data_IF_100382757821
#
_entry.id   IF_100382757821
#
_cell.length_a   1.000
_cell.length_b   1.000
_cell.length_c   1.000
_cell.angle_alpha   90.00
_cell.angle_beta   90.00
_cell.angle_gamma   90.00
#
_symmetry.space_group_name_H-M   'P 1'
#
loop_
_entity.id
_entity.type
_entity.pdbx_description
1 polymer ?
#
# COMPACT_ATOMS: atom_id res chain seq x y z
N UNK A 1 57.77 -44.70 37.47
CA UNK A 1 56.67 -43.96 37.16
C UNK A 1 56.82 -42.34 37.32
N UNK A 2 56.47 -42.27 36.14
CA UNK A 2 56.03 -40.59 35.74
C UNK A 2 55.03 -41.10 34.29
N UNK A 3 54.10 -41.05 33.72
CA UNK A 3 53.23 -41.06 33.31
C UNK A 3 53.36 -39.99 31.90
N UNK A 4 52.65 -40.60 30.96
CA UNK A 4 52.59 -39.78 29.64
C UNK A 4 51.33 -39.08 29.47
N UNK A 5 51.22 -37.81 29.39
CA UNK A 5 49.49 -37.39 28.94
C UNK A 5 49.47 -36.93 28.05
N UNK A 6 49.25 -37.22 26.77
CA UNK A 6 48.96 -36.91 25.78
C UNK A 6 47.50 -36.66 25.42
N UNK A 7 47.10 -35.55 25.20
CA UNK A 7 45.99 -35.04 25.01
C UNK A 7 45.98 -34.62 23.78
N UNK A 8 45.03 -35.45 23.07
CA UNK A 8 43.90 -35.45 21.83
C UNK A 8 43.32 -33.76 21.74
N UNK A 9 43.74 -33.06 20.93
CA UNK A 9 43.18 -32.15 20.02
C UNK A 9 42.01 -32.44 18.87
N UNK A 10 40.92 -32.63 19.61
CA UNK A 10 39.45 -32.80 18.76
C UNK A 10 40.03 -31.37 17.96
N UNK A 11 40.33 -31.26 16.99
CA UNK A 11 39.42 -30.35 15.54
C UNK A 11 37.80 -30.18 15.53
N UNK A 12 37.45 -29.88 16.22
CA UNK A 12 35.89 -29.37 15.50
C UNK A 12 35.54 -29.06 13.85
N UNK A 13 35.47 -29.97 12.98
CA UNK A 13 35.14 -29.67 11.47
C UNK A 13 33.62 -28.66 11.89
N UNK A 14 33.70 -27.59 12.04
CA UNK A 14 32.91 -26.74 11.41
C UNK A 14 32.11 -26.84 10.07
N UNK A 15 31.29 -27.61 9.77
CA UNK A 15 30.48 -27.89 8.75
C UNK A 15 29.87 -26.49 8.37
N UNK A 16 30.43 -25.96 6.97
CA UNK A 16 30.15 -24.77 6.07
C UNK A 16 28.75 -25.61 5.37
N UNK A 17 27.45 -25.20 6.06
CA UNK A 17 26.53 -25.35 5.49
C UNK A 17 26.31 -24.48 4.52
N UNK A 18 26.23 -25.18 3.42
CA UNK A 18 26.24 -24.32 1.92
C UNK A 18 24.60 -23.86 2.61
N UNK A 19 24.41 -22.50 1.79
CA UNK A 19 23.16 -21.79 2.52
C UNK A 19 22.41 -22.22 0.69
N UNK A 20 21.49 -23.20 1.23
CA UNK A 20 21.09 -23.78 0.16
C UNK A 20 19.07 -23.00 0.65
N UNK A 21 18.01 -22.73 -0.78
CA UNK A 21 16.69 -22.42 -0.28
C UNK A 21 16.03 -23.38 -1.83
N UNK A 22 15.23 -24.27 -1.11
CA UNK A 22 14.54 -24.83 -1.98
C UNK A 22 12.83 -24.77 -1.61
N UNK A 23 12.30 -24.32 -2.81
CA UNK A 23 10.57 -24.36 -2.54
C UNK A 23 10.12 -24.88 -3.73
N UNK A 24 9.46 -26.11 -3.08
CA UNK A 24 8.56 -27.04 -3.87
C UNK A 24 7.89 -26.59 -4.77
N UNK A 25 7.09 -27.35 -5.51
CA UNK A 25 6.21 -26.85 -6.45
C UNK A 25 5.09 -26.39 -6.12
N UNK A 26 4.51 -25.40 -6.55
CA UNK A 26 3.52 -24.55 -6.22
C UNK A 26 3.43 -23.91 -4.57
N UNK A 27 4.44 -24.34 -3.85
CA UNK A 27 4.70 -23.56 -2.69
C UNK A 27 5.20 -22.33 -2.61
N UNK A 28 4.83 -21.88 -1.30
CA UNK A 28 5.03 -20.41 -1.15
C UNK A 28 6.23 -20.45 0.17
N UNK A 29 7.34 -19.43 -0.50
CA UNK A 29 7.97 -19.07 0.83
C UNK A 29 8.18 -17.71 1.04
N UNK A 30 8.28 -17.66 2.16
CA UNK A 30 8.18 -15.89 2.95
C UNK A 30 9.74 -15.78 3.18
N UNK A 31 10.11 -14.45 2.63
CA UNK A 31 11.17 -13.66 2.41
C UNK A 31 10.95 -12.78 4.01
N UNK A 32 12.12 -12.85 4.88
CA UNK A 32 12.19 -12.12 5.69
C UNK A 32 13.39 -10.93 5.66
N UNK A 33 14.26 -11.57 5.26
CA UNK A 33 15.38 -10.29 5.32
C UNK A 33 16.10 -10.31 3.78
N UNK A 34 16.57 -8.72 4.00
CA UNK A 34 16.57 -8.17 3.27
C UNK A 34 18.23 -8.19 2.01
N UNK A 35 18.71 -9.25 2.74
CA UNK A 35 20.27 -9.86 1.68
C UNK A 35 19.87 -11.56 2.05
N UNK A 36 20.06 -12.15 1.00
CA UNK A 36 20.10 -13.71 0.58
C UNK A 36 21.42 -13.73 0.02
N UNK A 37 22.20 -14.79 0.61
CA UNK A 37 23.45 -15.00 -0.37
C UNK A 37 23.71 -16.82 -0.19
N UNK A 38 23.32 -17.62 -1.65
CA UNK A 38 22.72 -18.82 -1.86
C UNK A 38 23.62 -19.51 -2.49
N UNK A 39 24.16 -20.66 -1.87
CA UNK A 39 24.91 -21.70 -3.15
C UNK A 39 23.81 -22.18 -3.92
N UNK A 40 22.51 -22.64 -3.33
CA UNK A 40 21.45 -23.15 -3.94
C UNK A 40 20.52 -22.52 -4.13
N UNK A 41 19.87 -22.29 -5.24
CA UNK A 41 18.75 -21.78 -5.39
C UNK A 41 17.55 -22.56 -5.83
N UNK A 42 16.85 -23.08 -5.74
CA UNK A 42 15.90 -24.43 -6.31
C UNK A 42 14.49 -23.98 -6.10
N UNK A 43 13.65 -23.59 -7.44
CA UNK A 43 12.35 -22.57 -7.37
C UNK A 43 11.79 -23.57 -8.09
N UNK A 44 10.93 -24.79 -7.66
CA UNK A 44 9.85 -25.56 -8.73
C UNK A 44 9.22 -24.64 -9.64
N UNK A 45 8.32 -25.51 -9.97
CA UNK A 45 7.28 -25.51 -10.92
C UNK A 45 6.20 -24.57 -10.10
N UNK A 46 5.62 -23.29 -10.43
CA UNK A 46 4.71 -22.58 -9.50
C UNK A 46 5.37 -22.21 -8.53
N UNK A 47 6.17 -22.41 -8.07
CA UNK A 47 6.60 -21.67 -6.41
C UNK A 47 7.03 -20.23 -6.44
N UNK A 48 6.43 -20.03 -5.19
CA UNK A 48 6.47 -18.72 -4.98
C UNK A 48 7.59 -18.09 -3.94
N UNK A 49 7.92 -17.19 -4.30
CA UNK A 49 8.64 -16.22 -3.37
C UNK A 49 8.16 -14.93 -2.68
N UNK A 50 7.37 -14.58 -1.33
CA UNK A 50 6.45 -13.79 -0.86
C UNK A 50 7.59 -13.12 -0.18
N UNK A 51 7.81 -11.29 -0.34
CA UNK A 51 8.20 -10.70 0.74
C UNK A 51 7.43 -9.78 1.59
N UNK A 52 8.43 -10.33 2.99
CA UNK A 52 7.68 -10.12 4.15
C UNK A 52 7.34 -8.46 4.06
N UNK A 53 6.08 -8.20 4.88
CA UNK A 53 5.99 -6.30 5.10
C UNK A 53 6.71 -6.17 5.73
N UNK A 54 6.83 -4.53 5.19
CA UNK A 54 7.55 -3.46 5.51
C UNK A 54 9.02 -3.88 4.88
N UNK A 55 9.55 -5.00 3.77
CA UNK A 55 10.85 -4.65 3.42
C UNK A 55 10.70 -3.90 2.41
N UNK A 56 11.84 -2.91 2.12
CA UNK A 56 11.96 -1.82 1.31
C UNK A 56 13.02 -2.66 0.17
N UNK A 57 13.95 -3.56 0.38
CA UNK A 57 15.07 -4.45 -0.60
C UNK A 57 14.82 -5.26 -0.24
N UNK A 58 15.14 -6.44 -1.94
CA UNK A 58 15.89 -7.69 -1.15
C UNK A 58 17.01 -7.72 -2.91
N UNK A 59 18.02 -8.42 -2.39
CA UNK A 59 19.48 -8.60 -2.21
C UNK A 59 19.55 -10.15 -2.29
N UNK A 60 18.94 -10.71 -3.68
CA UNK A 60 19.62 -12.21 -3.40
C UNK A 60 20.21 -12.99 -4.48
N UNK A 61 21.34 -13.20 -4.12
CA UNK A 61 22.38 -14.26 -4.87
C UNK A 61 22.25 -15.26 -4.79
N UNK A 62 22.28 -15.79 -5.71
CA UNK A 62 22.50 -17.25 -5.79
C UNK A 62 23.84 -17.88 -6.89
N UNK A 63 24.86 -18.73 -6.50
CA UNK A 63 25.64 -19.16 -7.20
C UNK A 63 25.13 -20.13 -8.06
N UNK A 64 24.22 -20.99 -7.65
CA UNK A 64 23.47 -21.92 -8.75
C UNK A 64 21.94 -21.27 -8.52
N UNK A 65 21.17 -21.57 -9.76
CA UNK A 65 19.40 -21.44 -9.31
C UNK A 65 18.79 -22.26 -10.38
N UNK A 66 17.93 -23.25 -9.90
CA UNK A 66 17.13 -23.32 -11.07
C UNK A 66 15.44 -22.82 -10.70
N UNK A 67 15.39 -22.26 -11.65
CA UNK A 67 14.09 -21.61 -12.02
C UNK A 67 12.84 -22.49 -12.73
N UNK A 68 11.81 -23.02 -12.36
CA UNK A 68 10.85 -23.67 -12.54
C UNK A 68 10.32 -23.33 -13.80
N UNK A 69 8.87 -23.32 -14.32
CA UNK A 69 7.88 -22.50 -15.13
C UNK A 69 6.93 -22.28 -13.82
N UNK A 70 6.43 -20.84 -14.37
CA UNK A 70 5.18 -20.21 -13.38
C UNK A 70 5.73 -19.49 -12.02
N UNK A 71 7.16 -19.91 -11.91
CA UNK A 71 7.71 -19.17 -10.77
C UNK A 71 7.73 -17.42 -10.50
N UNK A 72 7.29 -17.15 -9.16
CA UNK A 72 6.58 -15.87 -8.57
C UNK A 72 7.98 -15.20 -7.84
N UNK A 73 8.00 -13.89 -8.02
CA UNK A 73 8.70 -13.44 -6.59
C UNK A 73 7.96 -11.95 -6.50
N UNK A 74 7.13 -12.45 -5.19
CA UNK A 74 5.91 -11.38 -5.02
C UNK A 74 6.44 -10.33 -3.97
N UNK A 75 6.83 -9.32 -4.25
CA UNK A 75 7.48 -8.16 -3.97
C UNK A 75 6.31 -6.63 -3.84
N UNK A 76 5.46 -6.83 -3.97
CA UNK A 76 4.49 -5.66 -4.20
C UNK A 76 4.71 -4.72 -2.47
N UNK A 77 3.82 -3.18 -2.93
CA UNK A 77 3.96 -2.70 -1.72
C UNK A 77 2.37 -3.14 -1.16
N UNK A 78 1.88 -2.35 -0.21
CA UNK A 78 0.49 -2.98 0.31
C UNK A 78 -0.05 -1.64 -0.10
N UNK A 79 -1.66 -2.07 -0.37
CA UNK A 79 -2.57 -0.95 -0.17
C UNK A 79 -2.76 -0.28 0.93
N UNK A 80 -3.26 0.83 0.59
CA UNK A 80 -3.51 1.74 1.44
C UNK A 80 -5.09 1.83 2.24
N UNK A 81 -5.08 2.03 3.89
CA UNK A 81 -6.47 1.84 4.56
C UNK A 81 -7.38 3.24 3.90
N UNK A 82 -8.35 3.50 4.08
CA UNK A 82 -9.14 4.45 3.76
C UNK A 82 -9.56 5.35 5.07
N UNK A 83 -9.84 6.63 4.50
CA UNK A 83 -9.79 7.76 5.80
C UNK A 83 -11.33 7.62 6.60
N UNK A 84 -11.32 7.52 7.95
CA UNK A 84 -12.58 7.92 8.26
C UNK A 84 -13.43 8.49 8.03
N UNK A 85 -14.49 8.57 8.19
CA UNK A 85 -15.94 9.64 7.65
C UNK A 85 -15.96 10.06 8.73
N UNK A 86 -16.31 11.46 7.97
CA UNK A 86 -16.87 12.92 9.06
C UNK A 86 -17.97 12.24 9.98
N UNK A 87 -17.66 12.92 11.20
CA UNK A 87 -19.06 13.04 12.12
C UNK A 87 -20.21 13.54 11.85
N UNK A 88 -21.19 13.22 11.25
CA UNK A 88 -22.47 13.86 10.92
C UNK A 88 -22.70 15.09 12.53
N UNK A 89 -23.20 16.22 12.28
CA UNK A 89 -23.65 17.03 13.20
C UNK A 89 -24.96 16.76 14.20
N UNK A 90 -25.04 16.64 15.79
CA UNK A 90 -26.38 16.18 16.00
C UNK A 90 -27.57 17.14 16.20
N UNK A 91 -28.84 17.19 15.56
CA UNK A 91 -29.73 17.73 15.62
C UNK A 91 -30.10 18.75 16.83
N UNK A 92 -30.21 19.70 16.45
CA UNK A 92 -30.52 20.96 17.80
C UNK A 92 -31.70 21.77 18.38
N UNK A 93 -32.13 21.94 19.80
CA UNK A 93 -33.62 22.39 19.55
C UNK A 93 -33.07 23.31 21.14
N UNK A 94 -34.39 24.72 20.51
CA UNK A 94 -34.34 26.05 21.46
C UNK A 94 -34.17 27.16 20.22
N UNK A 95 -33.15 28.01 21.12
CA UNK A 95 -32.83 29.55 20.08
C UNK A 95 -31.38 29.42 19.63
N UNK A 96 -31.04 28.30 18.70
CA UNK A 96 -29.89 27.96 18.57
C UNK A 96 -29.66 27.90 17.44
N UNK A 97 -28.26 27.51 16.74
CA UNK A 97 -27.89 27.56 15.40
C UNK A 97 -27.49 25.65 15.25
N UNK A 98 -27.45 25.67 14.18
CA UNK A 98 -27.08 24.09 13.86
C UNK A 98 -25.78 24.24 13.90
N UNK A 99 -25.28 22.61 14.37
CA UNK A 99 -23.77 22.72 14.65
C UNK A 99 -23.20 21.78 13.55
N UNK A 100 -21.71 22.39 13.28
CA UNK A 100 -20.80 21.77 11.95
C UNK A 100 -20.82 20.63 11.99
N UNK A 101 -20.99 19.63 10.51
CA UNK A 101 -20.44 18.80 10.63
C UNK A 101 -18.95 17.99 10.66
N UNK A 102 -18.49 16.90 11.56
CA UNK A 102 -16.80 16.83 11.27
C UNK A 102 -16.13 16.68 10.20
N UNK A 103 -14.88 17.03 9.59
CA UNK A 103 -14.28 15.96 8.52
C UNK A 103 -14.28 15.37 8.13
N UNK A 104 -14.31 14.51 7.36
CA UNK A 104 -13.50 13.25 6.68
C UNK A 104 -11.97 13.14 6.80
N UNK A 105 -11.96 12.04 7.18
CA UNK A 105 -9.53 11.90 7.89
C UNK A 105 -9.47 11.44 5.78
N UNK A 106 -8.25 11.88 5.98
CA UNK A 106 -7.39 11.73 4.70
C UNK A 106 -7.13 9.96 4.64
N UNK A 107 -7.38 9.78 3.35
CA UNK A 107 -7.00 7.97 3.01
C UNK A 107 -5.55 7.86 3.45
N UNK A 108 -4.91 6.66 3.50
CA UNK A 108 -3.44 6.71 3.33
C UNK A 108 -2.54 6.36 2.28
N UNK A 109 -1.34 6.76 2.16
CA UNK A 109 -0.58 6.49 1.13
C UNK A 109 0.03 4.93 1.08
N UNK A 110 -0.45 4.67 -0.65
CA UNK A 110 0.06 3.28 -0.77
C UNK A 110 1.38 2.68 -0.42
N UNK A 111 1.75 1.54 0.16
CA UNK A 111 3.09 0.94 0.19
C UNK A 111 3.98 1.07 -1.18
N UNK A 112 4.94 1.37 -0.96
CA UNK A 112 5.86 0.85 -2.15
C UNK A 112 6.37 -0.40 -2.32
N UNK A 113 6.65 -0.76 -3.85
CA UNK A 113 7.05 -2.22 -4.21
C UNK A 113 8.44 -2.10 -3.85
N UNK A 114 8.91 -3.58 -3.30
CA UNK A 114 10.21 -3.78 -2.77
C UNK A 114 11.20 -3.67 -4.13
N UNK A 115 12.20 -3.00 -4.10
CA UNK A 115 13.36 -3.11 -4.85
C UNK A 115 14.02 -4.13 -4.98
N UNK A 116 14.07 -5.04 -5.69
CA UNK A 116 14.68 -6.13 -5.93
C UNK A 116 16.09 -6.33 -7.12
N UNK A 117 17.04 -6.75 -6.17
CA UNK A 117 18.10 -6.96 -7.20
C UNK A 117 18.30 -8.31 -6.98
N UNK A 118 18.54 -9.18 -8.50
CA UNK A 118 18.71 -10.77 -7.94
C UNK A 118 19.64 -10.81 -8.96
N UNK A 119 21.18 -11.56 -8.66
CA UNK A 119 22.13 -11.55 -9.38
C UNK A 119 22.07 -13.61 -9.24
N UNK A 120 21.72 -13.86 -10.51
CA UNK A 120 21.26 -15.67 -10.00
C UNK A 120 22.60 -16.58 -11.22
N UNK A 121 23.30 -17.29 -10.93
CA UNK A 121 23.79 -18.30 -11.86
C UNK A 121 22.99 -19.50 -12.20
N UNK A 122 22.44 -19.48 -13.53
CA UNK A 122 21.18 -20.44 -14.08
C UNK A 122 21.66 -21.93 -14.25
N UNK A 123 21.23 -22.59 -13.16
CA UNK A 123 21.73 -24.01 -14.10
C UNK A 123 20.50 -24.43 -14.63
N UNK A 124 19.02 -24.00 -14.73
CA UNK A 124 18.29 -24.00 -15.86
C UNK A 124 16.88 -22.72 -15.58
N UNK A 125 16.20 -22.54 -16.85
CA UNK A 125 15.47 -21.97 -16.18
C UNK A 125 13.93 -21.95 -17.22
N UNK A 126 12.88 -22.13 -16.45
CA UNK A 126 11.43 -21.95 -16.96
C UNK A 126 11.27 -20.33 -17.84
N UNK A 127 10.42 -19.93 -16.92
CA UNK A 127 9.72 -18.64 -16.44
C UNK A 127 9.83 -17.56 -14.98
N UNK A 128 9.49 -16.66 -15.53
CA UNK A 128 9.74 -15.69 -13.91
C UNK A 128 9.02 -14.53 -14.15
N UNK A 129 8.02 -14.29 -12.93
CA UNK A 129 7.45 -13.48 -12.54
C UNK A 129 7.99 -12.72 -11.63
N UNK A 130 8.52 -11.37 -11.82
CA UNK A 130 8.96 -10.27 -10.79
C UNK A 130 7.47 -9.21 -10.76
N UNK A 131 7.18 -9.57 -9.55
CA UNK A 131 5.96 -8.38 -8.86
C UNK A 131 6.85 -7.51 -8.08
N UNK A 132 6.67 -6.62 -8.33
CA UNK A 132 7.47 -5.20 -7.51
C UNK A 132 6.42 -3.95 -7.36
N UNK A 133 5.23 -4.50 -8.31
CA UNK A 133 4.04 -2.96 -8.31
C UNK A 133 3.98 -2.36 -7.03
N UNK A 134 3.70 -0.93 -7.02
CA UNK A 134 3.29 -0.10 -6.12
C UNK A 134 1.94 -0.56 -5.62
N UNK A 135 1.61 -0.15 -3.96
CA UNK A 135 -0.23 -0.16 -3.57
C UNK A 135 -0.61 0.79 -3.88
N UNK A 136 -1.65 0.39 -3.73
CA UNK A 136 -2.53 1.60 -4.07
C UNK A 136 -3.05 2.66 -2.75
N UNK A 137 -3.08 3.83 -3.26
CA UNK A 137 -3.65 4.62 -1.93
C UNK A 137 -4.76 4.01 -1.18
N UNK A 138 -4.73 5.12 -0.18
CA UNK A 138 -6.57 4.37 0.69
C UNK A 138 -7.54 5.74 -0.11
N UNK A 139 -8.84 5.69 -0.24
CA UNK A 139 -9.55 6.82 -0.44
C UNK A 139 -10.03 7.82 0.77
N UNK A 140 -10.20 9.01 0.56
CA UNK A 140 -10.46 9.65 1.52
C UNK A 140 -11.89 9.62 2.42
N UNK A 141 -12.40 9.81 3.23
CA UNK A 141 -13.58 9.88 3.92
C UNK A 141 -14.36 11.24 3.59
N UNK A 142 -15.35 10.95 3.44
CA UNK A 142 -16.61 11.40 3.47
C UNK A 142 -16.61 12.28 4.18
N UNK A 143 -16.89 13.73 4.30
CA UNK A 143 -17.15 15.02 5.52
C UNK A 143 -18.85 14.62 6.12
N UNK A 144 -18.67 15.15 7.16
CA UNK A 144 -19.65 14.69 8.06
C UNK A 144 -21.20 15.48 7.71
N UNK A 145 -22.16 15.46 7.38
CA UNK A 145 -23.26 16.55 7.25
C UNK A 145 -23.57 17.66 8.70
N UNK A 146 -23.46 18.85 8.23
CA UNK A 146 -24.04 19.83 9.43
C UNK A 146 -25.65 19.74 9.83
N UNK A 147 -25.71 20.45 10.90
CA UNK A 147 -27.11 20.09 11.43
C UNK A 147 -27.91 21.33 11.06
N UNK A 148 -29.44 21.05 11.34
CA UNK A 148 -30.10 22.28 10.91
C UNK A 148 -30.50 23.26 12.57
N UNK A 149 -30.63 24.34 12.06
CA UNK A 149 -30.64 25.46 13.18
C UNK A 149 -32.16 25.44 13.85
N UNK A 150 -32.21 25.50 15.02
CA UNK A 150 -33.45 25.52 15.64
C UNK A 150 -34.69 26.19 14.66
N UNK A 151 -35.66 25.91 14.99
CA UNK A 151 -37.03 26.47 14.67
C UNK A 151 -37.76 26.12 16.09
N UNK A 152 -37.83 27.30 16.53
CA UNK A 152 -38.65 27.55 18.39
C UNK A 152 -39.19 28.88 18.07
N UNK A 153 -40.76 29.00 18.28
CA UNK A 153 -41.36 29.82 18.53
C UNK A 153 -41.19 30.86 18.99
N UNK A 154 -40.05 31.26 20.34
CA UNK A 154 -39.77 31.97 20.91
C UNK A 154 -38.98 33.34 20.75
N UNK A 155 -37.89 32.33 19.48
CA UNK A 155 -36.87 33.09 18.78
C UNK A 155 -36.76 32.73 17.49
N UNK A 156 -35.65 34.04 16.81
CA UNK A 156 -35.54 34.11 15.63
C UNK A 156 -34.88 32.04 15.16
N UNK A 157 -34.99 32.10 13.99
CA UNK A 157 -34.47 30.88 13.45
C UNK A 157 -33.23 30.75 13.62
N UNK A 158 -32.39 29.60 14.01
CA UNK A 158 -30.54 29.52 14.25
C UNK A 158 -30.47 29.27 12.54
N UNK A 159 -29.09 29.43 12.15
CA UNK A 159 -28.61 29.04 11.26
C UNK A 159 -28.30 28.00 11.07
N UNK A 160 -28.15 27.20 9.86
CA UNK A 160 -28.00 25.86 9.80
C UNK A 160 -26.17 25.27 9.69
N UNK A 161 -25.99 24.56 10.39
CA UNK A 161 -24.45 24.15 10.68
C UNK A 161 -23.72 23.88 9.32
N UNK A 162 -22.34 24.43 9.10
CA UNK A 162 -21.60 23.65 7.63
C UNK A 162 -21.51 22.50 7.59
N UNK A 163 -21.41 22.00 6.38
CA UNK A 163 -20.82 20.91 6.30
C UNK A 163 -19.55 20.23 6.45
N UNK A 164 -18.64 19.21 6.67
CA UNK A 164 -17.50 18.71 7.37
C UNK A 164 -16.68 18.96 5.91
N UNK A 165 -15.12 18.97 5.74
CA UNK A 165 -15.13 19.01 4.44
C UNK A 165 -14.37 17.18 4.09
N UNK A 166 -14.66 17.11 2.93
CA UNK A 166 -14.00 15.89 2.40
C UNK A 166 -12.73 15.17 3.04
N UNK A 167 -12.45 14.35 3.52
CA UNK A 167 -10.58 14.21 3.23
C UNK A 167 -9.91 13.70 2.01
N UNK A 168 -8.58 13.86 2.07
CA UNK A 168 -8.26 13.55 0.71
C UNK A 168 -7.49 12.29 0.39
N UNK A 169 -7.98 11.98 -1.19
CA UNK A 169 -7.41 10.48 -1.18
C UNK A 169 -5.86 9.89 -1.34
N UNK A 170 -5.77 9.18 -0.82
CA UNK A 170 -3.99 8.43 -0.49
C UNK A 170 -3.70 8.47 -1.49
N UNK A 171 -2.27 8.84 -1.94
CA UNK A 171 -1.21 8.61 -3.14
C UNK A 171 -0.84 7.47 -3.12
N UNK A 172 -0.65 6.74 -4.73
CA UNK A 172 -0.44 5.31 -4.77
C UNK A 172 1.34 5.24 -4.21
N UNK A 173 1.91 3.96 -4.10
CA UNK A 173 2.90 4.12 -3.92
C UNK A 173 4.06 3.73 -4.98
N UNK A 174 5.38 4.13 -4.80
CA UNK A 174 6.07 3.97 -5.90
C UNK A 174 6.61 2.79 -6.30
N UNK A 175 6.52 2.24 -7.55
CA UNK A 175 6.79 0.53 -8.20
C UNK A 175 8.60 1.01 -7.82
N UNK A 176 8.64 -0.83 -7.60
CA UNK A 176 10.66 -0.74 -6.77
C UNK A 176 11.12 -1.19 -8.52
N UNK A 177 12.37 -0.63 -7.84
CA UNK A 177 13.60 -0.84 -8.98
C UNK A 177 13.89 -2.21 -9.56
N UNK A 178 13.68 -2.89 -10.50
CA UNK A 178 13.96 -4.54 -10.29
C UNK A 178 15.01 -4.25 -11.21
N UNK A 179 16.47 -5.36 -11.01
CA UNK A 179 17.49 -5.70 -11.53
C UNK A 179 17.86 -6.77 -11.37
N UNK A 180 17.72 -7.66 -12.77
CA UNK A 180 18.10 -9.50 -12.74
C UNK A 180 19.50 -8.82 -13.59
N UNK A 181 20.43 -9.72 -12.94
CA UNK A 181 21.90 -10.25 -13.33
C UNK A 181 21.98 -11.48 -13.40
N UNK A 182 22.32 -12.72 -14.14
CA UNK A 182 22.90 -13.24 -14.27
C UNK A 182 23.41 -14.00 -15.31
N UNK A 183 24.28 -15.16 -15.05
CA UNK A 183 25.24 -15.95 -15.80
C UNK A 183 24.04 -17.10 -16.42
N UNK A 184 24.61 -17.96 -17.53
CA UNK A 184 24.18 -19.09 -17.17
C UNK A 184 25.61 -20.11 -17.43
N UNK A 185 25.16 -21.58 -16.44
CA UNK A 185 25.91 -22.50 -15.90
C UNK A 185 25.59 -23.41 -16.93
N UNK A 186 24.24 -23.64 -17.70
CA UNK A 186 24.05 -25.13 -18.85
C UNK A 186 23.64 -24.61 -19.80
N UNK A 187 23.24 -25.34 -21.11
CA UNK A 187 22.64 -25.20 -22.16
C UNK A 187 20.95 -24.87 -21.69
N UNK A 188 20.35 -25.50 -20.36
CA UNK A 188 19.04 -25.10 -19.89
C UNK A 188 18.75 -23.89 -19.11
N UNK A 189 19.81 -22.96 -18.80
CA UNK A 189 20.10 -21.86 -18.12
C UNK A 189 19.90 -20.59 -18.95
N UNK A 190 19.44 -20.65 -19.93
CA UNK A 190 19.37 -19.53 -20.70
C UNK A 190 18.11 -18.81 -20.50
N UNK A 191 18.32 -17.47 -20.40
CA UNK A 191 16.37 -16.76 -20.69
C UNK A 191 16.67 -16.60 -22.08
N UNK A 192 15.28 -17.62 -23.10
CA UNK A 192 15.17 -16.73 -24.14
C UNK A 192 14.14 -15.22 -24.07
N UNK A 193 15.53 -14.37 -25.23
CA UNK A 193 14.85 -13.25 -25.58
C UNK A 193 14.10 -13.32 -26.21
N UNK A 194 12.99 -13.74 -26.41
CA UNK A 194 12.14 -13.87 -27.56
C UNK A 194 10.38 -13.21 -26.28
N UNK A 195 9.74 -12.83 -27.45
CA UNK A 195 8.37 -12.30 -27.14
C UNK A 195 7.44 -13.16 -27.80
N UNK A 196 7.88 -14.36 -27.65
CA UNK A 196 6.85 -15.65 -27.62
C UNK A 196 6.83 -16.64 -26.68
N UNK A 197 6.09 -16.17 -25.53
CA UNK A 197 6.21 -16.90 -24.83
C UNK A 197 6.84 -16.72 -22.82
N UNK A 198 6.97 -17.43 -22.05
CA UNK A 198 6.64 -16.29 -20.57
C UNK A 198 8.05 -16.86 -20.30
N UNK A 199 8.85 -15.67 -20.52
CA UNK A 199 10.51 -15.42 -20.83
C UNK A 199 10.00 -14.91 -19.08
N UNK A 200 11.37 -13.62 -18.94
CA UNK A 200 11.15 -12.97 -17.57
C UNK A 200 10.15 -11.85 -17.52
N UNK A 201 9.06 -12.07 -16.99
CA UNK A 201 7.89 -10.31 -16.54
C UNK A 201 8.43 -9.78 -15.94
N UNK A 202 8.01 -8.48 -16.07
CA UNK A 202 8.83 -7.19 -15.01
C UNK A 202 7.39 -6.88 -14.65
N UNK A 203 6.39 -6.40 -13.54
CA UNK A 203 5.77 -5.95 -13.22
C UNK A 203 5.85 -4.44 -12.29
N UNK A 204 6.23 -3.73 -12.40
CA UNK A 204 7.08 -2.77 -11.39
C UNK A 204 6.17 -1.58 -11.37
N UNK A 205 5.01 -1.11 -12.11
CA UNK A 205 4.16 -0.10 -12.85
C UNK A 205 3.81 0.61 -10.77
N UNK A 206 4.20 1.87 -10.92
CA UNK A 206 3.30 2.38 -9.90
C UNK A 206 1.75 2.04 -9.12
N UNK A 207 1.58 2.06 -7.98
CA UNK A 207 0.20 2.35 -7.34
C UNK A 207 -0.69 3.17 -7.91
N UNK A 208 -1.97 2.95 -8.30
CA UNK A 208 -3.06 3.78 -8.37
C UNK A 208 -3.16 4.88 -6.79
N UNK A 209 -3.36 6.22 -7.43
CA UNK A 209 -3.82 6.67 -6.49
C UNK A 209 -5.03 6.77 -6.47
N UNK A 210 -5.96 7.27 -4.90
CA UNK A 210 -7.30 7.11 -4.32
C UNK A 210 -8.20 8.19 -5.10
N UNK A 211 -9.47 7.86 -4.90
CA UNK A 211 -10.78 8.78 -4.71
C UNK A 211 -10.25 9.86 -3.51
N UNK A 212 -11.12 11.33 -3.74
CA UNK A 212 -11.12 12.09 -2.47
C UNK A 212 -12.93 11.74 -1.95
N UNK A 213 -12.95 12.10 -0.59
CA UNK A 213 -14.36 11.72 0.34
C UNK A 213 -15.02 13.14 -0.38
N UNK A 214 -16.32 13.06 -0.35
CA UNK A 214 -16.87 13.66 -0.54
C UNK A 214 -17.39 15.17 0.55
N UNK A 215 -17.70 16.59 -0.07
CA UNK A 215 -17.68 17.35 1.25
C UNK A 215 -19.40 17.11 2.13
N UNK A 216 -19.46 17.37 3.47
CA UNK A 216 -20.77 17.23 3.72
C UNK A 216 -21.95 17.60 3.30
N UNK A 217 -23.07 17.67 3.51
CA UNK A 217 -24.31 18.13 3.42
C UNK A 217 -24.29 19.50 4.41
N UNK A 218 -24.40 20.73 4.03
CA UNK A 218 -25.13 21.82 4.76
C UNK A 218 -26.26 21.25 5.59
N UNK A 219 -26.28 22.12 7.10
CA UNK A 219 -27.66 21.73 7.61
C UNK A 219 -28.34 23.15 7.11
N UNK A 220 -29.85 22.77 7.40
CA UNK A 220 -30.95 24.36 6.81
C UNK A 220 -30.93 25.86 7.64
N UNK A 221 -31.49 26.81 7.60
CA UNK A 221 -31.99 26.91 8.46
C UNK A 221 -32.96 27.30 9.08
N UNK A 222 -33.13 27.46 10.67
CA UNK A 222 -34.49 27.70 10.67
C UNK A 222 -35.54 28.30 10.54
N UNK A 223 -36.32 27.76 10.40
CA UNK A 223 -37.77 28.91 10.19
C UNK A 223 -38.15 30.07 10.92
N UNK A 224 -38.39 31.24 9.92
CA UNK A 224 -38.67 32.54 10.39
C UNK A 224 -40.71 32.46 10.46
N UNK A 225 -40.76 33.04 11.36
CA UNK A 225 -42.33 33.05 11.80
C UNK A 225 -42.96 34.19 12.02
N UNK A 226 -44.09 35.27 11.90
CA UNK A 226 -44.78 35.91 11.88
C UNK A 226 -45.37 35.90 13.53
N UNK A 227 -45.27 36.63 14.77
CA UNK A 227 -45.53 36.26 15.93
C UNK A 227 -45.97 37.62 15.99
N UNK A 228 -47.57 37.58 16.65
CA UNK A 228 -48.37 38.30 17.40
C UNK A 228 -48.12 38.50 18.33
N UNK A 229 -47.60 39.46 19.37
CA UNK A 229 -47.75 40.01 20.90
C UNK A 229 -48.75 40.40 22.00
N UNK A 230 -49.08 39.86 22.87
CA UNK A 230 -50.19 40.53 23.31
C UNK A 230 -50.31 41.78 23.10
N UNK A 231 -49.69 42.97 23.00
CA UNK A 231 -50.15 44.13 22.90
C UNK A 231 -50.52 44.45 21.30
N UNK A 232 -51.04 43.51 20.32
CA UNK A 232 -51.48 43.55 19.43
C UNK A 232 -50.96 44.06 17.84
N UNK A 233 -48.99 43.92 18.33
CA UNK A 233 -48.23 44.02 17.35
C UNK A 233 -47.65 43.03 16.51
N UNK A 234 -47.57 42.68 15.31
CA UNK A 234 -47.08 41.78 14.65
C UNK A 234 -46.03 42.10 14.67
N UNK A 235 -45.01 40.70 14.81
CA UNK A 235 -43.14 40.48 14.88
C UNK A 235 -42.93 39.98 14.22
N UNK A 236 -42.24 40.27 12.60
CA UNK A 236 -41.88 38.88 11.88
C UNK A 236 -40.12 38.50 12.69
N UNK A 237 -40.39 37.14 13.17
CA UNK A 237 -38.82 36.61 13.18
C UNK A 237 -38.11 36.08 11.94
N UNK A 238 -37.22 36.51 11.59
CA UNK A 238 -36.54 35.97 10.39
C UNK A 238 -35.93 34.82 10.41
N UNK A 239 -35.92 33.57 9.14
CA UNK A 239 -35.03 32.28 9.55
C UNK A 239 -33.93 32.92 9.82
N UNK A 240 -33.38 31.37 9.73
CA UNK A 240 -31.98 31.30 9.85
C UNK A 240 -31.83 31.06 8.36
N UNK A 241 -30.09 31.53 7.78
CA UNK A 241 -29.63 31.33 6.68
C UNK A 241 -28.97 29.76 6.88
N UNK A 242 -29.19 28.60 5.70
CA UNK A 242 -28.47 27.28 5.95
C UNK A 242 -26.88 27.25 5.94
N UNK A 243 -26.17 26.69 6.36
CA UNK A 243 -25.33 26.73 6.33
C UNK A 243 -24.28 26.17 5.21
N UNK A 244 -22.61 26.64 5.14
CA UNK A 244 -22.27 26.13 3.53
C UNK A 244 -21.91 24.51 3.56
N UNK A 245 -21.91 23.91 2.33
CA UNK A 245 -21.61 22.52 2.14
C UNK A 245 -19.84 22.69 2.85
N UNK A 246 -19.62 21.52 3.01
CA UNK A 246 -18.02 20.93 2.90
C UNK A 246 -17.76 20.78 1.41
N UNK A 247 -16.30 20.85 1.63
CA UNK A 247 -15.05 20.92 0.35
C UNK A 247 -15.25 19.60 -0.16
N UNK A 248 -14.98 19.21 -1.46
CA UNK A 248 -14.07 18.14 -1.43
C UNK A 248 -12.80 17.85 -0.88
N UNK A 249 -12.27 16.60 -0.61
CA UNK A 249 -10.94 16.55 -0.84
C UNK A 249 -10.63 16.50 -1.92
N UNK A 250 -9.29 16.26 -1.99
CA UNK A 250 -7.99 16.24 -3.42
C UNK A 250 -7.81 15.02 -3.54
N UNK A 251 -8.16 13.82 -5.35
CA UNK A 251 -7.52 12.87 -5.34
C UNK A 251 -5.94 12.99 -5.42
N UNK A 252 -6.02 11.44 -4.67
CA UNK A 252 -4.76 10.94 -4.89
C UNK A 252 -4.02 11.08 -5.79
N UNK A 253 -2.29 11.40 -6.38
CA UNK A 253 -1.51 11.26 -7.46
C UNK A 253 -1.21 9.56 -7.13
N UNK A 254 -1.46 9.27 -8.89
CA UNK A 254 -0.62 7.98 -8.77
C UNK A 254 0.71 7.62 -8.78
N UNK A 255 1.50 6.56 -7.85
CA UNK A 255 2.96 6.84 -8.03
C UNK A 255 3.10 6.36 -8.99
N UNK A 256 4.72 6.95 -8.60
CA UNK A 256 5.59 6.18 -9.99
C UNK A 256 5.97 4.94 -10.40
N UNK A 257 6.28 4.77 -11.56
CA UNK A 257 6.63 3.53 -12.36
C UNK A 257 8.37 3.53 -11.76
N UNK A 258 8.25 2.09 -11.28
CA UNK A 258 10.10 1.52 -11.24
C UNK A 258 10.60 1.29 -12.26
N UNK A 259 11.87 1.37 -13.06
CA UNK A 259 12.96 1.01 -13.65
C UNK A 259 13.26 -0.82 -13.87
N UNK A 260 13.77 -1.37 -14.93
CA UNK A 260 14.20 -2.21 -15.03
C UNK A 260 15.32 -2.65 -16.09
N UNK A 261 15.82 -3.22 -15.02
CA UNK A 261 17.59 -3.73 -16.32
C UNK A 261 17.29 -5.48 -15.93
N UNK A 262 17.68 -5.67 -16.95
CA UNK A 262 17.74 -7.40 -17.18
C UNK A 262 19.15 -7.36 -17.72
N UNK A 263 20.14 -8.03 -17.65
CA UNK A 263 21.75 -8.11 -18.08
C UNK A 263 22.19 -9.45 -17.93
N UNK A 264 23.00 -10.35 -18.69
CA UNK A 264 23.49 -11.28 -18.95
C UNK A 264 24.91 -10.65 -18.28
N UNK A 265 25.16 -11.72 -17.74
CA UNK A 265 26.51 -11.28 -17.44
C UNK A 265 27.61 -12.65 -17.72
N UNK A 266 29.07 -12.48 -18.06
CA UNK A 266 30.07 -13.16 -17.93
C UNK A 266 29.76 -14.30 -16.61
N UNK A 267 30.42 -15.06 -16.72
CA UNK A 267 30.76 -16.36 -15.10
C UNK A 267 31.84 -15.62 -14.94
N UNK A 268 31.61 -15.39 -13.26
CA UNK A 268 32.38 -14.80 -12.73
C UNK A 268 33.69 -15.61 -12.52
N UNK A 269 34.98 -15.45 -12.80
CA UNK A 269 35.72 -15.72 -12.41
C UNK A 269 35.98 -16.44 -11.00
N UNK A 270 35.99 -17.84 -10.63
CA UNK A 270 36.26 -18.31 -9.46
C UNK A 270 37.47 -17.72 -9.07
#
# INVERSE_FOLDING_TARGET
>A
MRAFFCGLASLAALSVQAAELHVGAGKEHLIGEPVLHLQRLVLEDGATLRMAPGLGRLQLQAEQAWIGKGVRILARGEDAAAGAPGTAAMAVTGCVDGRDGGAGGAGMSGGQGVDLQLLLGLQSFGSLLLDSRGGAGGSGGDGGAGSDGSSDDRCAGGHGGAGGAGGDGGTGGRGGEVVLRYWSLSAAGFIPISNYGPGVQVLNGGGAGAAAGQGGAPGEGGRGELVKRPTGIKVFRNPGSSGKPGQPGRFGAPGEDGRFLIEPLAKPAS
#
